data_IF_609357053489
#
_entry.id   IF_609357053489
#
_cell.length_a   1.000
_cell.length_b   1.000
_cell.length_c   1.000
_cell.angle_alpha   90.00
_cell.angle_beta   90.00
_cell.angle_gamma   90.00
#
_symmetry.space_group_name_H-M   'P 1'
#
loop_
_entity.id
_entity.type
_entity.pdbx_description
1 polymer ?
#
# COMPACT_ATOMS: atom_id res chain seq x y z
N UNK A 1 -20.21 14.22 -2.84
CA UNK A 1 -19.76 15.42 -1.38
C UNK A 1 -18.55 15.71 -1.70
N UNK A 2 -18.09 17.31 -1.25
CA UNK A 2 -16.92 17.72 -1.20
C UNK A 2 -16.48 17.13 0.37
N UNK A 3 -14.95 16.61 0.19
CA UNK A 3 -14.34 16.61 1.35
C UNK A 3 -14.18 17.91 2.54
N UNK A 4 -14.52 17.90 3.42
CA UNK A 4 -14.29 18.96 4.39
C UNK A 4 -13.03 19.76 4.18
N UNK A 5 -12.69 20.95 4.42
CA UNK A 5 -11.19 21.85 4.32
C UNK A 5 -10.15 20.83 5.44
N UNK A 6 -10.85 20.64 6.56
CA UNK A 6 -9.75 19.28 7.84
C UNK A 6 -9.82 18.05 7.32
N UNK A 7 -10.55 17.29 6.76
CA UNK A 7 -10.09 16.30 5.49
C UNK A 7 -9.08 16.11 4.86
N UNK A 8 -9.52 17.10 3.77
CA UNK A 8 -8.74 17.02 2.60
C UNK A 8 -7.46 17.67 3.01
N UNK A 9 -7.12 18.16 3.78
CA UNK A 9 -5.52 18.76 4.68
C UNK A 9 -4.97 17.38 5.15
N UNK A 10 -6.22 16.49 6.35
CA UNK A 10 -5.34 15.43 6.44
C UNK A 10 -4.69 14.06 5.32
N UNK A 11 -5.93 14.17 4.58
CA UNK A 11 -5.68 13.51 3.45
C UNK A 11 -4.21 14.19 2.39
N UNK A 12 -3.79 14.84 1.98
CA UNK A 12 -2.60 16.06 1.87
C UNK A 12 -1.47 15.15 2.58
N UNK A 13 -1.63 15.17 3.43
CA UNK A 13 -0.45 15.03 4.87
C UNK A 13 -0.26 13.24 4.81
N UNK A 14 -1.59 12.28 4.28
CA UNK A 14 -1.24 11.06 4.12
C UNK A 14 -0.31 10.68 3.03
N UNK A 15 -1.02 11.47 1.50
CA UNK A 15 -0.89 11.28 0.09
C UNK A 15 0.43 11.53 -0.23
N UNK A 16 1.41 12.22 0.51
CA UNK A 16 2.38 12.99 0.80
C UNK A 16 3.41 11.49 1.60
N UNK A 17 2.87 10.92 2.49
CA UNK A 17 3.82 9.76 3.36
C UNK A 17 3.68 8.24 2.22
N UNK A 18 2.22 8.84 1.74
CA UNK A 18 2.10 7.31 0.86
C UNK A 18 3.32 7.46 -0.55
N UNK A 19 3.05 8.70 -0.68
CA UNK A 19 4.29 9.16 -1.84
C UNK A 19 5.41 8.81 -1.91
N UNK A 20 6.60 9.29 -0.52
CA UNK A 20 7.63 9.09 0.04
C UNK A 20 7.54 7.24 0.39
N UNK A 21 6.87 7.04 0.79
CA UNK A 21 6.93 5.31 0.82
C UNK A 21 6.87 4.39 -0.40
N UNK A 22 6.49 4.84 -1.59
CA UNK A 22 5.92 4.14 -2.56
C UNK A 22 7.99 4.60 -3.21
N UNK A 23 8.34 5.63 -3.26
CA UNK A 23 10.05 5.97 -3.61
C UNK A 23 10.36 5.19 -3.20
N UNK A 24 10.53 5.23 -1.70
CA UNK A 24 11.73 4.17 -0.99
C UNK A 24 11.54 2.58 -1.42
N UNK A 25 10.19 1.86 -1.68
CA UNK A 25 9.71 0.68 -1.96
C UNK A 25 10.56 0.30 -3.29
N UNK A 26 10.23 1.51 -4.62
CA UNK A 26 10.33 1.26 -5.86
C UNK A 26 12.08 1.53 -5.70
N UNK A 27 12.63 1.92 -5.10
CA UNK A 27 13.99 2.08 -5.03
C UNK A 27 14.59 0.87 -4.48
N UNK A 28 14.07 0.12 -3.29
CA UNK A 28 14.55 -0.79 -2.70
C UNK A 28 13.95 -2.82 -2.85
N UNK A 29 13.12 -2.83 -3.65
CA UNK A 29 11.83 -4.11 -4.06
C UNK A 29 12.29 -3.85 -5.73
N UNK A 30 12.06 -5.25 -6.30
CA UNK A 30 11.73 -5.30 -7.61
C UNK A 30 10.46 -5.89 -8.20
N UNK A 31 9.85 -5.42 -8.87
CA UNK A 31 8.69 -5.95 -9.46
C UNK A 31 7.51 -5.59 -8.70
N UNK A 32 6.96 -4.59 -7.85
CA UNK A 32 6.19 -3.54 -7.85
C UNK A 32 5.41 -3.23 -9.11
N UNK A 33 4.32 -3.80 -9.03
CA UNK A 33 3.08 -3.37 -10.01
C UNK A 33 2.09 -2.12 -9.83
N UNK A 34 2.28 -2.47 -8.56
CA UNK A 34 1.23 -1.14 -8.06
C UNK A 34 0.93 -0.91 -6.58
N UNK A 35 1.34 0.47 -5.86
CA UNK A 35 0.75 1.27 -4.85
C UNK A 35 -0.38 1.62 -4.21
N UNK A 36 -1.58 1.30 -3.65
CA UNK A 36 -2.68 1.82 -3.85
C UNK A 36 -3.05 1.65 -1.80
N UNK A 37 -3.88 2.74 -1.72
CA UNK A 37 -4.23 2.85 -0.08
C UNK A 37 -5.62 2.98 -0.54
N UNK A 38 -6.58 2.33 0.98
CA UNK A 38 -7.77 2.74 1.29
C UNK A 38 -7.96 2.97 2.77
N UNK A 39 -9.33 4.29 2.86
CA UNK A 39 -9.18 4.83 4.04
C UNK A 39 -10.77 4.79 4.67
N UNK A 40 -11.03 5.10 5.83
CA UNK A 40 -12.61 5.58 6.51
C UNK A 40 -12.00 6.02 7.51
N UNK A 41 -12.27 7.32 6.64
CA UNK A 41 -11.73 8.86 7.63
C UNK A 41 -12.66 9.25 9.00
N UNK A 42 -13.82 7.88 9.27
CA UNK A 42 -14.32 8.50 10.53
C UNK A 42 -13.83 7.02 11.06
N UNK A 43 -12.60 6.60 10.60
CA UNK A 43 -12.36 5.35 11.67
C UNK A 43 -10.59 5.65 11.64
N UNK A 44 -10.04 6.84 11.14
CA UNK A 44 -9.02 7.06 10.80
C UNK A 44 -8.23 7.53 11.86
N UNK A 45 -6.84 6.92 12.23
CA UNK A 45 -5.74 6.35 11.48
C UNK A 45 -5.98 4.90 11.17
N UNK A 46 -7.18 3.78 12.21
CA UNK A 46 -7.09 2.58 12.46
C UNK A 46 -7.24 1.96 10.85
N UNK A 47 -8.40 2.51 9.74
CA UNK A 47 -8.59 2.17 8.88
C UNK A 47 -7.81 2.20 7.65
N UNK A 48 -6.90 2.68 8.17
CA UNK A 48 -5.51 3.02 6.51
C UNK A 48 -5.00 1.45 6.23
N UNK A 49 -5.07 1.10 4.74
CA UNK A 49 -4.81 0.27 4.10
C UNK A 49 -3.82 0.00 2.97
N UNK A 50 -2.36 0.25 3.44
CA UNK A 50 -1.33 0.64 2.32
C UNK A 50 -1.50 -0.41 1.44
N UNK A 51 -1.55 -1.14 0.20
CA UNK A 51 -1.74 -2.32 -0.55
C UNK A 51 -0.48 -2.16 -1.70
N UNK A 52 1.01 -3.16 -1.20
CA UNK A 52 1.45 -3.18 -2.27
C UNK A 52 1.66 -4.35 -3.35
N UNK A 53 0.97 -4.59 -4.55
CA UNK A 53 0.96 -5.21 -5.46
C UNK A 53 2.06 -5.35 -6.38
N UNK A 54 2.53 -6.85 -6.42
CA UNK A 54 4.18 -7.00 -6.78
C UNK A 54 3.32 -8.28 -8.63
N UNK A 55 4.19 -7.43 -9.80
CA UNK A 55 4.14 -8.32 -10.49
C UNK A 55 4.29 -9.88 -10.19
N UNK A 56 4.47 -10.33 -9.92
CA UNK A 56 4.45 -12.17 -9.88
C UNK A 56 4.99 -13.25 -8.77
N UNK A 57 4.12 -13.28 -8.42
CA UNK A 57 4.52 -14.25 -6.78
C UNK A 57 6.19 -15.12 -6.28
N UNK A 58 7.10 -15.08 -7.22
CA UNK A 58 8.44 -14.67 -6.90
C UNK A 58 8.70 -13.29 -6.37
N UNK A 59 8.67 -12.34 -6.72
CA UNK A 59 8.97 -11.27 -6.38
C UNK A 59 8.09 -10.65 -5.27
N UNK A 60 7.11 -11.18 -4.86
CA UNK A 60 6.66 -11.58 -3.65
C UNK A 60 6.88 -11.85 -2.71
N UNK A 61 7.59 -13.20 -2.77
CA UNK A 61 8.15 -14.28 -1.95
C UNK A 61 9.93 -13.69 -1.81
N UNK A 62 10.02 -12.89 -2.64
CA UNK A 62 11.83 -12.41 -2.39
C UNK A 62 11.09 -11.30 -1.17
N UNK A 63 10.30 -10.16 -1.67
CA UNK A 63 10.00 -9.09 -0.67
C UNK A 63 9.38 -9.21 0.53
N UNK A 64 9.18 -10.89 0.65
CA UNK A 64 8.31 -11.11 1.72
C UNK A 64 8.85 -10.69 2.90
N UNK A 65 10.27 -10.70 3.71
CA UNK A 65 10.87 -10.36 4.56
C UNK A 65 10.84 -9.03 5.23
N UNK A 66 10.77 -8.46 4.13
CA UNK A 66 11.00 -6.72 4.05
C UNK A 66 9.85 -5.99 5.25
N UNK A 67 8.69 -6.90 4.77
CA UNK A 67 7.18 -6.32 4.72
C UNK A 67 7.26 -5.64 6.09
N UNK A 68 7.89 -6.02 7.07
CA UNK A 68 7.65 -5.81 8.77
C UNK A 68 8.56 -4.03 8.72
N UNK A 69 9.42 -4.19 7.56
CA UNK A 69 10.56 -3.34 7.77
C UNK A 69 9.47 -2.00 7.00
N UNK A 70 8.92 -2.28 6.29
CA UNK A 70 8.10 -0.84 5.96
C UNK A 70 6.83 -0.61 6.33
N UNK A 71 6.00 -1.63 6.98
CA UNK A 71 5.53 -1.04 8.12
C UNK A 71 5.63 -0.37 9.04
N UNK A 72 7.03 0.05 9.55
CA UNK A 72 7.78 0.29 10.03
C UNK A 72 7.64 1.77 9.56
N UNK A 73 8.29 1.68 8.40
CA UNK A 73 8.63 3.05 7.66
C UNK A 73 7.31 3.91 7.62
N UNK A 74 6.42 3.25 6.92
CA UNK A 74 5.21 3.78 7.32
C UNK A 74 4.71 4.50 8.27
N UNK A 75 4.71 3.67 9.28
CA UNK A 75 3.93 4.56 10.71
C UNK A 75 5.19 5.84 11.26
N UNK A 76 6.48 5.39 10.97
CA UNK A 76 7.42 6.87 11.02
C UNK A 76 7.15 7.78 10.05
N UNK A 77 6.86 8.04 8.68
CA UNK A 77 6.28 8.33 8.12
C UNK A 77 5.04 9.59 8.79
N UNK A 78 4.10 8.55 8.88
CA UNK A 78 2.89 9.52 9.65
C UNK A 78 3.01 9.82 10.86
N UNK A 79 3.87 9.71 11.35
CA UNK A 79 4.10 9.95 12.63
C UNK A 79 4.95 11.06 12.76
N UNK A 80 5.79 11.66 12.08
CA UNK A 80 5.74 12.89 11.67
C UNK A 80 5.19 13.37 11.59
N UNK A 81 3.73 13.14 10.15
CA UNK A 81 2.63 14.42 10.57
C UNK A 81 2.00 14.09 11.69
N UNK A 82 2.04 13.55 12.69
CA UNK A 82 1.30 13.55 13.67
C UNK A 82 0.00 12.63 13.74
N UNK A 83 0.05 11.49 13.29
CA UNK A 83 -0.66 10.50 12.76
C UNK A 83 0.06 9.22 13.42
N UNK A 84 -0.67 8.54 15.04
CA UNK A 84 -0.24 7.49 15.53
C UNK A 84 -0.82 6.19 14.55
N UNK A 85 -0.10 5.18 13.96
CA UNK A 85 -0.91 4.10 13.76
C UNK A 85 -0.82 3.12 15.22
N UNK A 86 -2.15 2.37 15.77
CA UNK A 86 -1.90 2.01 17.25
C UNK A 86 -1.31 0.52 16.74
N UNK A 87 -1.43 0.53 15.68
CA UNK A 87 -1.20 -1.35 15.11
C UNK A 87 -0.95 -1.78 13.71
N UNK A 88 0.71 -0.63 13.57
CA UNK A 88 1.36 -0.48 12.44
C UNK A 88 1.41 -1.66 11.62
N UNK A 89 1.69 -2.89 11.77
CA UNK A 89 1.64 -4.19 10.93
C UNK A 89 0.11 -4.84 10.62
N UNK A 90 -0.58 -3.76 10.95
CA UNK A 90 -2.36 -4.04 9.99
C UNK A 90 -2.22 -3.03 8.94
N UNK A 91 -1.53 -1.79 8.95
CA UNK A 91 -2.12 -1.07 7.94
C UNK A 91 -0.68 -0.47 6.51
N UNK A 92 -0.23 -1.79 6.28
CA UNK A 92 0.55 -2.23 5.23
C UNK A 92 0.66 -3.46 5.15
N UNK A 93 0.56 -4.07 3.76
CA UNK A 93 0.66 -5.51 3.36
C UNK A 93 1.07 -5.92 1.91
N UNK A 94 1.82 -6.86 2.06
CA UNK A 94 2.21 -6.91 0.25
C UNK A 94 1.13 -7.50 0.12
N UNK A 95 0.62 -7.63 -1.53
CA UNK A 95 -0.41 -8.65 -2.17
C UNK A 95 0.13 -9.31 -3.32
N UNK A 96 -0.32 -10.52 -3.42
CA UNK A 96 0.13 -11.40 -4.97
C UNK A 96 -0.29 -9.89 -5.93
N UNK A 97 -0.09 -10.77 -7.40
CA UNK A 97 -0.92 -10.07 -8.27
C UNK A 97 -2.27 -10.10 -8.71
N UNK A 98 -2.98 -9.52 -8.63
CA UNK A 98 -4.71 -9.51 -9.35
C UNK A 98 -4.61 -10.69 -10.37
N UNK A 99 -5.37 -11.63 -10.39
CA UNK A 99 -5.49 -12.51 -11.27
C UNK A 99 -6.72 -11.80 -11.88
N UNK A 100 -6.12 -11.30 -13.26
CA UNK A 100 -7.20 -10.34 -13.65
C UNK A 100 -8.25 -12.21 -14.61
N UNK A 101 -9.44 -12.16 -14.50
CA UNK A 101 -10.41 -13.41 -15.05
C UNK A 101 -10.00 -13.67 -16.63
N UNK A 102 -9.64 -12.29 -17.41
CA UNK A 102 -9.27 -11.87 -18.38
C UNK A 102 -8.13 -12.54 -18.72
N UNK A 103 -6.78 -13.03 -18.16
CA UNK A 103 -5.55 -13.34 -18.14
C UNK A 103 -5.87 -14.71 -18.34
N UNK A 104 -6.44 -16.12 -17.86
CA UNK A 104 -7.25 -17.30 -17.77
C UNK A 104 -7.50 -17.78 -19.11
N UNK A 105 -8.20 -16.35 -19.94
CA UNK A 105 -8.72 -16.69 -21.33
C UNK A 105 -8.00 -17.14 -22.25
N UNK A 106 -6.50 -16.62 -22.14
CA UNK A 106 -5.92 -16.97 -22.96
C UNK A 106 -5.20 -18.19 -23.49
N UNK A 107 -5.28 -18.74 -22.50
CA UNK A 107 -4.75 -20.12 -22.06
C UNK A 107 -5.71 -21.22 -22.63
N UNK A 108 -7.22 -20.99 -22.54
CA UNK A 108 -7.87 -22.10 -22.97
C UNK A 108 -8.67 -22.32 -24.02
N UNK A 109 -8.12 -21.35 -25.31
CA UNK A 109 -8.24 -21.51 -26.79
C UNK A 109 -7.42 -21.83 -27.67
N UNK A 110 -6.10 -22.49 -27.07
CA UNK A 110 -5.19 -23.42 -27.90
C UNK A 110 -4.86 -25.13 -27.82
N UNK A 111 -6.05 -25.51 -27.34
CA UNK A 111 -6.24 -27.37 -27.57
C UNK A 111 -7.34 -27.34 -28.07
#
# INVERSE_FOLDING_TARGET
MKMSKTIKKLNDRLESCVETLAQELHAELDGIHDIGHTIQFDLFPGSLLVTVEFETHDFLDKARSSEKRFQKRLHNLLLKQGILLKTPQNNLTFIPPRETPYAKAKQKYWL
#
